data_IF_291600516691
#
_entry.id   IF_291600516691
#
_cell.length_a   1.000
_cell.length_b   1.000
_cell.length_c   1.000
_cell.angle_alpha   90.00
_cell.angle_beta   90.00
_cell.angle_gamma   90.00
#
_symmetry.space_group_name_H-M   'P 1'
#
loop_
_entity.id
_entity.type
_entity.pdbx_description
1 polymer ?
#
# COMPACT_ATOMS: atom_id res chain seq x y z
N UNK A 1 -69.57 -0.59 2.55
CA UNK A 1 -68.71 -1.05 1.28
C UNK A 1 -67.26 -0.19 2.09
N UNK A 2 -66.74 -1.48 2.47
CA UNK A 2 -65.27 -0.93 2.85
C UNK A 2 -64.50 -1.73 1.69
N UNK A 3 -63.60 -1.21 1.58
CA UNK A 3 -62.36 -1.94 1.00
C UNK A 3 -61.17 -1.82 1.87
N UNK A 4 -60.93 -2.72 2.06
CA UNK A 4 -59.54 -2.92 3.39
C UNK A 4 -58.25 -3.33 1.79
N UNK A 5 -57.42 -2.53 1.52
CA UNK A 5 -56.07 -2.64 0.79
C UNK A 5 -55.34 -3.02 1.91
N UNK A 6 -54.54 -4.54 1.77
CA UNK A 6 -53.68 -5.39 2.38
C UNK A 6 -52.33 -4.51 1.41
N UNK A 7 -51.76 -3.49 2.03
CA UNK A 7 -50.63 -3.30 1.53
C UNK A 7 -49.41 -4.31 2.11
N UNK A 8 -48.80 -4.99 1.22
CA UNK A 8 -48.02 -6.23 0.89
C UNK A 8 -46.59 -4.99 0.95
N UNK A 9 -45.68 -4.97 2.66
CA UNK A 9 -44.47 -4.40 2.33
C UNK A 9 -43.97 -5.90 2.81
N UNK A 10 -43.14 -5.70 1.52
CA UNK A 10 -42.22 -6.96 1.61
C UNK A 10 -40.82 -6.11 2.98
N UNK A 11 -40.26 -7.51 3.79
CA UNK A 11 -39.13 -7.00 4.65
C UNK A 11 -38.19 -6.57 3.95
N UNK A 12 -36.95 -5.27 4.21
CA UNK A 12 -36.25 -4.84 3.65
C UNK A 12 -34.70 -5.83 3.52
N UNK A 13 -34.46 -6.04 2.30
CA UNK A 13 -33.10 -6.71 1.77
C UNK A 13 -32.33 -6.64 3.23
N UNK A 14 -32.21 -7.65 3.45
CA UNK A 14 -30.94 -7.91 4.66
C UNK A 14 -29.49 -7.89 3.55
N UNK A 15 -28.85 -6.74 4.14
CA UNK A 15 -27.37 -6.60 3.59
C UNK A 15 -26.99 -8.00 3.50
N UNK A 16 -26.02 -8.69 2.91
CA UNK A 16 -25.33 -9.29 3.00
C UNK A 16 -24.08 -9.36 4.03
N UNK A 17 -23.90 -10.13 5.35
CA UNK A 17 -22.89 -10.12 5.96
C UNK A 17 -21.51 -10.04 5.21
N UNK A 18 -20.52 -9.71 5.74
CA UNK A 18 -19.27 -10.06 4.92
C UNK A 18 -18.75 -11.03 5.02
N UNK A 19 -18.95 -11.62 3.64
CA UNK A 19 -18.94 -13.00 3.26
C UNK A 19 -17.52 -13.56 3.21
N UNK A 20 -17.89 -14.23 4.15
CA UNK A 20 -15.85 -15.05 4.59
C UNK A 20 -15.43 -15.46 3.09
N UNK A 21 -14.49 -14.75 2.04
CA UNK A 21 -14.24 -15.21 0.29
C UNK A 21 -13.97 -16.58 0.90
N UNK A 22 -14.12 -17.26 -0.05
CA UNK A 22 -13.62 -19.03 0.09
C UNK A 22 -12.36 -19.02 0.06
N UNK A 23 -12.01 -20.08 0.62
CA UNK A 23 -10.80 -20.75 1.27
C UNK A 23 -9.35 -20.57 0.05
N UNK A 24 -10.17 -21.37 -1.35
CA UNK A 24 -9.23 -21.10 -2.59
C UNK A 24 -8.83 -20.20 -2.97
N UNK A 25 -9.90 -18.80 -3.16
CA UNK A 25 -9.54 -17.47 -2.80
C UNK A 25 -8.18 -16.72 -2.21
N UNK A 26 -8.26 -17.36 -1.23
CA UNK A 26 -7.14 -16.40 -0.17
C UNK A 26 -6.17 -17.28 -0.35
N UNK A 27 -5.78 -18.96 -0.84
CA UNK A 27 -4.64 -19.54 -1.68
C UNK A 27 -3.91 -18.77 -2.65
N UNK A 28 -4.83 -18.68 -3.52
CA UNK A 28 -4.38 -18.04 -4.75
C UNK A 28 -4.14 -16.67 -4.67
N UNK A 29 -4.71 -15.56 -3.83
CA UNK A 29 -3.85 -14.45 -3.23
C UNK A 29 -2.93 -14.26 -2.47
N UNK A 30 -2.62 -15.34 -1.66
CA UNK A 30 -1.38 -15.19 -0.51
C UNK A 30 -0.21 -15.90 -1.87
N UNK A 31 -0.29 -17.13 -2.59
CA UNK A 31 0.84 -17.82 -3.46
C UNK A 31 0.92 -16.76 -4.72
N UNK A 32 0.22 -16.22 -5.66
CA UNK A 32 0.52 -14.63 -6.24
C UNK A 32 0.99 -13.52 -5.77
N UNK A 33 0.90 -13.29 -4.37
CA UNK A 33 1.44 -12.44 -3.97
C UNK A 33 2.93 -13.31 -3.49
N UNK A 34 3.28 -14.44 -3.04
CA UNK A 34 4.69 -14.48 -2.74
C UNK A 34 5.05 -14.73 -3.99
N UNK A 35 5.03 -15.25 -5.65
CA UNK A 35 5.16 -15.17 -6.33
C UNK A 35 5.76 -13.63 -7.05
N UNK A 36 4.88 -12.32 -7.23
CA UNK A 36 5.07 -11.48 -7.34
C UNK A 36 6.58 -10.56 -6.32
N UNK A 37 6.33 -11.10 -5.16
CA UNK A 37 7.67 -10.48 -4.24
C UNK A 37 8.72 -11.05 -4.49
N UNK A 38 8.69 -12.73 -4.51
CA UNK A 38 9.95 -13.46 -5.08
C UNK A 38 10.39 -12.29 -6.98
N UNK A 39 9.66 -12.29 -7.39
CA UNK A 39 9.84 -11.80 -9.06
C UNK A 39 10.60 -10.39 -8.74
N UNK A 40 9.91 -9.51 -7.13
CA UNK A 40 10.44 -8.32 -7.11
C UNK A 40 11.89 -8.56 -6.40
N UNK A 41 12.08 -9.51 -5.69
CA UNK A 41 12.96 -9.42 -5.44
C UNK A 41 14.07 -9.89 -5.88
N UNK A 42 14.38 -10.96 -7.27
CA UNK A 42 15.09 -11.48 -8.38
C UNK A 42 15.62 -9.99 -8.95
N UNK A 43 14.16 -8.96 -9.05
CA UNK A 43 14.46 -7.68 -9.99
C UNK A 43 15.00 -6.70 -9.10
N UNK A 44 15.47 -6.43 -7.53
CA UNK A 44 15.99 -5.68 -6.90
C UNK A 44 15.85 -5.68 -5.22
N UNK A 45 16.79 -5.69 -4.79
CA UNK A 45 16.60 -6.10 -2.67
C UNK A 45 15.59 -5.06 -2.27
N UNK A 46 15.11 -4.14 -3.09
CA UNK A 46 13.99 -3.39 -2.80
C UNK A 46 12.47 -4.11 -1.73
N UNK A 47 12.51 -5.20 -2.67
CA UNK A 47 11.43 -5.73 -2.14
C UNK A 47 11.48 -6.54 -1.08
N UNK A 48 12.77 -6.79 -0.10
CA UNK A 48 12.64 -6.86 1.46
C UNK A 48 11.83 -5.74 2.15
N UNK A 49 12.04 -4.46 2.15
CA UNK A 49 11.40 -3.47 2.73
C UNK A 49 9.60 -3.68 2.06
N UNK A 50 9.01 -3.72 1.22
CA UNK A 50 7.83 -4.34 0.94
C UNK A 50 7.50 -5.81 2.25
N UNK A 51 8.28 -6.55 2.18
CA UNK A 51 7.96 -7.89 2.70
C UNK A 51 7.75 -7.33 4.10
N UNK A 52 8.40 -6.65 4.66
CA UNK A 52 8.79 -6.00 6.03
C UNK A 52 7.61 -4.97 6.26
N UNK A 53 7.36 -4.29 5.36
CA UNK A 53 6.05 -3.32 5.15
C UNK A 53 4.53 -4.22 5.79
N UNK A 54 4.63 -5.24 4.48
CA UNK A 54 3.37 -5.77 4.41
C UNK A 54 3.36 -6.76 5.91
N UNK A 55 4.46 -7.01 6.40
CA UNK A 55 4.39 -8.10 7.66
C UNK A 55 4.24 -6.96 8.89
N UNK A 56 4.90 -5.71 8.77
CA UNK A 56 4.18 -4.74 10.00
C UNK A 56 3.03 -4.81 9.99
N UNK A 57 2.14 -4.46 8.29
CA UNK A 57 0.68 -3.86 8.75
C UNK A 57 -0.13 -5.25 9.14
N UNK A 58 0.23 -6.91 8.54
CA UNK A 58 -0.72 -7.42 8.89
C UNK A 58 -0.37 -8.12 10.37
N UNK A 59 0.75 -7.70 10.91
CA UNK A 59 1.20 -7.58 12.90
C UNK A 59 0.19 -6.76 13.34
N UNK A 60 0.01 -5.90 12.70
CA UNK A 60 -0.34 -4.38 13.36
C UNK A 60 -2.03 -4.03 13.57
N UNK A 61 -2.80 -4.85 12.18
CA UNK A 61 -4.11 -5.16 12.04
C UNK A 61 -4.37 -5.97 12.66
N UNK A 62 -5.85 -6.08 12.43
CA UNK A 62 -6.93 -7.57 12.77
C UNK A 62 -6.29 -8.61 11.86
N UNK A 63 -5.58 -8.80 10.54
CA UNK A 63 -5.16 -9.37 9.64
C UNK A 63 -3.88 -10.62 10.55
N UNK A 64 -3.53 -10.03 11.88
CA UNK A 64 -2.29 -10.94 12.79
C UNK A 64 -3.15 -11.95 12.63
N UNK A 65 -4.52 -12.34 12.95
CA UNK A 65 -5.36 -14.11 12.42
C UNK A 65 -4.77 -14.95 11.26
N UNK A 66 -4.53 -14.08 10.43
CA UNK A 66 -3.79 -15.18 8.95
C UNK A 66 -2.80 -15.68 9.33
N UNK A 67 -1.86 -15.36 9.89
CA UNK A 67 -0.68 -15.70 10.89
C UNK A 67 -0.79 -17.24 11.17
N UNK A 68 -1.87 -17.29 11.71
CA UNK A 68 -2.56 -18.63 12.40
C UNK A 68 -3.01 -20.23 10.94
N UNK A 69 -3.19 -19.31 9.96
CA UNK A 69 -3.57 -20.15 8.92
C UNK A 69 -2.24 -20.29 7.90
N UNK A 70 -1.42 -21.73 7.08
CA UNK A 70 -0.85 -22.09 6.19
C UNK A 70 -0.50 -20.76 5.46
N UNK A 71 -1.61 -20.05 4.58
CA UNK A 71 -1.01 -19.17 3.34
C UNK A 71 -0.19 -18.35 3.67
N UNK A 72 -0.06 -17.38 4.58
CA UNK A 72 1.21 -16.39 4.47
C UNK A 72 2.11 -16.99 4.71
N UNK A 73 2.45 -18.38 4.69
CA UNK A 73 3.70 -19.18 5.14
C UNK A 73 4.32 -19.46 3.92
N UNK A 74 2.75 -20.08 3.35
CA UNK A 74 3.26 -20.68 1.62
C UNK A 74 3.92 -19.68 0.58
N UNK A 75 3.15 -18.30 1.10
CA UNK A 75 3.59 -16.80 0.23
C UNK A 75 5.09 -16.59 0.34
N UNK A 76 5.29 -16.90 1.47
CA UNK A 76 6.58 -17.31 2.19
C UNK A 76 7.71 -17.91 1.30
N UNK A 77 7.17 -19.07 1.29
CA UNK A 77 7.88 -20.50 0.78
C UNK A 77 7.97 -19.91 -0.49
N UNK A 78 7.01 -19.95 -1.62
CA UNK A 78 7.26 -18.78 -3.07
C UNK A 78 7.99 -18.18 -3.54
N UNK A 79 7.96 -17.24 -2.04
CA UNK A 79 8.82 -15.99 -2.72
C UNK A 79 10.09 -16.30 -2.30
N UNK A 80 10.44 -17.05 -1.66
CA UNK A 80 12.12 -17.84 -1.04
C UNK A 80 12.58 -18.65 -2.34
N UNK A 81 11.85 -19.57 -3.28
CA UNK A 81 11.83 -20.35 -3.79
C UNK A 81 12.34 -19.48 -5.15
N UNK A 82 11.08 -18.60 -5.77
CA UNK A 82 11.42 -17.73 -7.03
C UNK A 82 12.44 -16.55 -6.40
N UNK A 83 13.09 -16.63 -5.44
CA UNK A 83 14.32 -15.51 -5.15
C UNK A 83 15.35 -16.48 -4.87
N UNK A 84 15.23 -17.79 -4.75
CA UNK A 84 16.46 -18.55 -4.63
C UNK A 84 17.90 -18.70 -5.28
N UNK A 85 17.12 -18.38 -7.03
CA UNK A 85 18.57 -18.06 -7.69
C UNK A 85 19.45 -17.24 -7.40
N UNK A 86 19.27 -16.29 -7.09
CA UNK A 86 19.64 -15.23 -6.52
C UNK A 86 20.87 -15.02 -5.11
N UNK A 87 19.84 -15.54 -4.29
CA UNK A 87 20.90 -16.21 -2.79
C UNK A 87 22.07 -17.49 -3.02
N UNK A 88 21.38 -18.56 -3.89
CA UNK A 88 22.42 -19.43 -4.32
C UNK A 88 24.11 -19.20 -4.74
N UNK A 89 23.20 -18.32 -6.10
CA UNK A 89 24.37 -17.79 -7.02
C UNK A 89 25.16 -16.99 -6.05
N UNK A 90 24.88 -15.78 -5.01
CA UNK A 90 25.66 -14.95 -4.07
C UNK A 90 26.37 -16.11 -2.77
N UNK A 91 25.76 -17.22 -2.91
CA UNK A 91 26.41 -17.83 -1.54
C UNK A 91 27.77 -18.66 -2.19
N UNK A 92 27.93 -19.12 -3.80
CA UNK A 92 28.76 -19.47 -4.51
C UNK A 92 29.83 -18.72 -4.85
N UNK A 93 29.29 -16.61 -4.91
CA UNK A 93 30.28 -16.11 -5.61
C UNK A 93 30.58 -15.05 -3.88
N UNK A 94 30.76 -15.33 -3.07
CA UNK A 94 31.21 -14.99 -1.88
C UNK A 94 30.30 -13.62 -1.29
N UNK A 95 28.81 -13.62 -1.61
CA UNK A 95 27.89 -12.79 -1.54
C UNK A 95 28.53 -11.32 -1.92
N UNK A 96 29.25 -11.43 -3.31
CA UNK A 96 29.70 -9.80 -3.69
C UNK A 96 28.43 -9.60 -4.05
N UNK A 97 27.21 -9.57 -4.63
CA UNK A 97 26.38 -8.83 -4.73
C UNK A 97 25.83 -7.78 -3.60
N UNK A 98 25.28 -8.62 -2.75
CA UNK A 98 25.00 -8.52 -1.17
C UNK A 98 26.60 -7.25 -0.50
N UNK A 99 27.77 -7.71 -0.83
CA UNK A 99 28.57 -6.88 -0.21
C UNK A 99 28.89 -5.63 -0.64
N UNK A 100 29.15 -5.05 -2.13
CA UNK A 100 28.45 -4.43 -3.36
C UNK A 100 27.47 -3.29 -2.62
N UNK A 101 26.08 -3.60 -2.15
CA UNK A 101 25.21 -3.18 -1.68
C UNK A 101 25.65 -2.42 -0.31
N UNK A 102 26.03 -3.58 0.33
CA UNK A 102 26.12 -3.36 2.05
C UNK A 102 27.63 -1.94 2.17
N UNK A 103 28.70 -2.15 0.92
CA UNK A 103 29.74 -0.94 0.62
C UNK A 103 28.91 0.01 0.35
N UNK A 104 27.77 0.44 0.33
CA UNK A 104 26.92 1.55 0.00
C UNK A 104 26.36 2.40 1.55
N UNK A 105 25.84 1.48 2.09
CA UNK A 105 25.33 1.97 3.94
C UNK A 105 26.42 1.71 4.24
N UNK A 106 28.01 1.08 4.13
CA UNK A 106 29.41 1.10 5.45
C UNK A 106 29.99 2.65 5.60
N UNK A 107 29.73 2.40 7.06
CA UNK A 107 29.68 3.27 7.69
C UNK A 107 31.46 3.93 7.76
N UNK A 108 30.97 5.35 7.73
CA UNK A 108 31.92 6.35 8.02
C UNK A 108 31.76 5.98 9.45
N UNK A 109 33.02 6.79 10.00
CA UNK A 109 33.25 6.66 11.52
C UNK A 109 32.50 7.65 12.49
N UNK A 110 31.73 8.20 12.00
CA UNK A 110 31.04 9.75 12.45
C UNK A 110 29.48 9.73 12.03
N UNK A 111 28.81 10.32 12.87
CA UNK A 111 27.65 10.17 12.30
C UNK A 111 27.25 12.14 11.72
N UNK A 112 27.03 11.86 10.63
CA UNK A 112 26.90 13.52 9.63
C UNK A 112 25.62 13.68 9.41
N UNK A 113 24.96 14.36 9.78
CA UNK A 113 23.80 15.11 8.61
C UNK A 113 24.00 15.41 7.72
N UNK A 114 25.02 16.33 6.81
CA UNK A 114 25.00 17.06 5.69
C UNK A 114 24.24 15.42 4.26
N UNK A 115 25.07 14.27 4.29
CA UNK A 115 24.34 13.49 3.95
C UNK A 115 22.82 12.77 3.42
N UNK A 116 22.40 12.82 5.10
CA UNK A 116 20.83 13.21 4.72
C UNK A 116 20.41 14.03 4.19
N UNK A 117 20.65 15.48 4.29
CA UNK A 117 20.09 16.69 4.12
C UNK A 117 20.15 16.57 2.18
N UNK A 118 21.67 15.67 2.12
CA UNK A 118 21.69 15.60 0.19
C UNK A 118 21.11 14.75 0.19
N UNK A 119 20.48 13.79 0.30
CA UNK A 119 19.32 12.72 0.32
C UNK A 119 17.88 13.40 0.67
N UNK A 120 17.53 13.98 1.04
CA UNK A 120 16.47 15.01 1.05
C UNK A 120 16.71 15.98 -0.06
N UNK A 121 17.59 16.77 0.20
CA UNK A 121 17.49 17.99 -1.13
C UNK A 121 17.15 16.79 -2.65
N UNK A 122 18.03 15.70 -2.71
CA UNK A 122 18.10 14.94 -3.98
C UNK A 122 16.53 14.73 -4.20
N UNK A 123 15.89 14.04 -2.73
CA UNK A 123 14.14 13.80 -3.26
C UNK A 123 13.46 14.66 -3.82
N UNK A 124 13.63 15.89 -3.33
CA UNK A 124 12.80 16.77 -3.52
C UNK A 124 13.06 17.23 -5.25
N UNK A 125 14.50 16.98 -5.57
CA UNK A 125 15.36 17.30 -7.24
C UNK A 125 14.23 16.53 -7.59
N UNK A 126 13.93 14.86 -7.32
CA UNK A 126 13.43 13.75 -8.48
C UNK A 126 12.12 14.06 -8.23
N UNK A 127 10.97 14.44 -7.33
CA UNK A 127 9.91 14.23 -7.30
C UNK A 127 9.17 15.83 -7.49
N UNK A 128 9.91 16.98 -7.34
CA UNK A 128 9.59 17.93 -7.00
C UNK A 128 9.51 18.33 -5.53
N UNK A 129 9.88 19.77 -5.11
CA UNK A 129 9.36 20.04 -3.40
C UNK A 129 8.24 19.63 -3.06
N UNK A 130 7.67 20.75 -3.54
CA UNK A 130 5.74 20.22 -3.50
C UNK A 130 5.37 19.06 -3.44
N UNK A 131 5.76 18.51 -4.54
CA UNK A 131 5.11 17.15 -4.44
C UNK A 131 5.61 16.07 -3.49
N UNK A 132 6.87 16.14 -2.86
CA UNK A 132 7.91 15.48 -1.75
C UNK A 132 6.88 15.77 -0.72
N UNK A 133 6.38 17.14 -0.51
CA UNK A 133 5.82 17.50 0.46
C UNK A 133 4.28 17.37 0.61
N UNK A 134 3.61 17.27 -0.21
CA UNK A 134 2.36 17.07 -0.76
C UNK A 134 2.29 15.02 -0.05
N UNK A 135 2.81 14.42 -0.65
CA UNK A 135 3.54 13.01 -0.63
C UNK A 135 3.67 12.58 0.93
N UNK A 136 4.66 13.23 1.98
CA UNK A 136 5.13 13.18 3.33
C UNK A 136 3.39 13.61 3.94
N UNK A 137 3.06 14.70 3.75
CA UNK A 137 1.43 15.15 4.34
C UNK A 137 0.62 13.72 4.25
N UNK A 138 0.16 13.16 2.95
CA UNK A 138 -1.03 11.97 2.85
C UNK A 138 -0.38 10.57 3.47
N UNK A 139 1.27 10.96 3.55
CA UNK A 139 1.74 9.48 3.94
C UNK A 139 1.77 9.28 5.75
N UNK A 140 1.66 10.56 6.33
CA UNK A 140 1.57 11.02 7.41
C UNK A 140 -0.11 11.04 8.31
N UNK A 141 -1.19 11.91 7.23
CA UNK A 141 -2.31 11.33 7.40
C UNK A 141 -2.99 9.88 7.07
N UNK A 142 -1.98 8.57 6.25
CA UNK A 142 -2.64 7.71 6.18
C UNK A 142 -2.21 6.64 7.34
N UNK A 143 -1.19 7.34 8.24
CA UNK A 143 -0.67 6.58 9.58
C UNK A 143 -1.49 7.09 10.59
N UNK A 144 -1.93 8.26 10.69
CA UNK A 144 -2.24 9.02 11.96
C UNK A 144 -4.01 9.07 12.22
N UNK A 145 -4.52 9.20 10.81
CA UNK A 145 -6.07 9.94 10.53
C UNK A 145 -6.82 8.38 10.76
N UNK A 146 -7.67 8.64 11.40
CA UNK A 146 -8.82 7.85 11.81
C UNK A 146 -10.03 7.36 10.56
N UNK A 147 -9.78 8.40 9.34
CA UNK A 147 -10.17 8.15 8.17
C UNK A 147 -9.71 7.30 7.14
N UNK A 148 -8.87 7.00 7.26
CA UNK A 148 -7.64 6.23 6.21
C UNK A 148 -8.54 5.17 6.11
N UNK A 149 -8.26 5.03 4.67
CA UNK A 149 -8.82 3.12 4.45
C UNK A 149 -7.74 2.30 5.17
N UNK A 150 -8.27 0.59 5.32
CA UNK A 150 -7.34 -0.09 5.08
C UNK A 150 -6.31 -0.34 4.60
N UNK A 151 -6.74 -0.13 2.67
CA UNK A 151 -5.94 0.35 1.63
C UNK A 151 -4.86 1.07 1.81
N UNK A 152 -5.14 2.10 2.22
CA UNK A 152 -4.27 3.56 2.37
C UNK A 152 -3.55 3.27 3.06
N UNK A 153 -3.54 2.49 4.70
CA UNK A 153 -2.49 2.30 5.52
C UNK A 153 -1.78 0.89 5.22
N UNK A 154 -2.21 -0.07 4.28
CA UNK A 154 -1.83 -0.79 3.86
C UNK A 154 -0.28 -0.75 2.77
N UNK A 155 -0.57 0.52 1.94
CA UNK A 155 0.11 1.62 1.28
C UNK A 155 1.47 1.89 1.73
N UNK A 156 0.82 2.98 2.56
CA UNK A 156 1.80 3.24 3.99
C UNK A 156 2.52 2.90 4.30
N UNK A 157 2.67 1.11 4.52
CA UNK A 157 3.13 0.49 5.28
C UNK A 157 4.30 -0.24 4.72
N UNK A 158 3.51 -0.75 3.18
CA UNK A 158 4.65 -0.57 1.89
C UNK A 158 5.78 0.36 1.93
N UNK A 159 5.01 1.65 1.66
CA UNK A 159 6.03 2.72 1.65
C UNK A 159 6.65 3.14 2.51
N UNK A 160 6.65 3.21 3.76
CA UNK A 160 7.85 3.77 4.74
C UNK A 160 9.05 3.35 5.23
N UNK A 161 9.24 1.47 5.19
CA UNK A 161 10.37 0.98 5.45
C UNK A 161 11.52 2.01 3.92
N UNK A 162 11.66 1.43 2.98
CA UNK A 162 12.42 2.10 1.90
C UNK A 162 12.64 3.81 2.38
N UNK A 163 11.59 4.30 2.41
CA UNK A 163 11.63 5.92 2.76
C UNK A 163 12.47 6.53 3.87
N UNK A 164 12.05 5.53 5.14
CA UNK A 164 12.34 5.64 6.69
C UNK A 164 13.91 4.94 6.81
N UNK A 165 14.13 4.07 6.28
CA UNK A 165 14.96 3.33 6.20
C UNK A 165 16.08 4.08 5.63
N UNK A 166 16.34 4.67 4.09
CA UNK A 166 17.09 5.19 3.49
C UNK A 166 17.22 6.91 3.30
N UNK A 167 16.61 7.21 4.24
CA UNK A 167 16.35 8.49 4.75
C UNK A 167 17.57 8.87 6.29
N UNK A 168 17.12 7.87 6.91
CA UNK A 168 18.33 7.80 8.10
C UNK A 168 19.74 7.50 8.00
N UNK A 169 19.83 5.88 6.86
CA UNK A 169 20.91 5.48 6.55
C UNK A 169 21.91 6.33 6.09
N UNK A 170 22.02 7.41 5.48
CA UNK A 170 23.28 8.43 5.23
C UNK A 170 23.80 8.88 6.59
N UNK A 171 23.05 8.53 8.13
CA UNK A 171 23.94 8.89 9.04
C UNK A 171 25.18 8.38 8.91
N UNK A 172 25.14 7.26 8.47
CA UNK A 172 26.09 6.34 9.35
C UNK A 172 26.76 6.26 7.67
N UNK A 173 26.26 6.18 6.48
CA UNK A 173 26.64 5.72 5.65
C UNK A 173 28.05 7.08 4.72
N UNK A 174 27.88 8.00 5.20
CA UNK A 174 28.46 9.67 4.60
C UNK A 174 28.19 9.51 3.17
N UNK A 175 26.94 8.89 2.75
CA UNK A 175 26.69 9.63 1.31
C UNK A 175 25.22 9.00 1.43
N UNK A 176 24.34 9.94 0.78
CA UNK A 176 22.96 10.34 0.34
C UNK A 176 22.65 10.08 -1.16
N UNK A 177 22.15 8.75 -1.13
CA UNK A 177 21.71 8.40 -2.32
C UNK A 177 20.14 8.50 -2.44
N UNK A 178 19.44 9.25 -2.67
CA UNK A 178 18.19 10.28 -3.06
C UNK A 178 17.07 8.96 -3.83
N UNK A 179 17.79 8.63 -5.19
CA UNK A 179 16.88 7.64 -5.75
C UNK A 179 16.84 6.22 -4.94
N UNK A 180 17.00 5.94 -3.46
CA UNK A 180 16.67 4.64 -2.63
C UNK A 180 15.76 4.50 -1.90
N UNK A 181 15.12 6.11 -1.99
CA UNK A 181 13.93 6.00 -1.47
C UNK A 181 12.82 5.73 -2.52
N UNK A 182 12.63 6.14 -3.62
CA UNK A 182 11.67 6.37 -4.54
C UNK A 182 10.96 5.22 -4.75
N UNK A 183 11.33 3.84 -4.44
CA UNK A 183 10.25 2.81 -4.91
C UNK A 183 9.23 2.78 -3.48
N UNK A 184 9.68 3.44 -2.91
CA UNK A 184 8.48 4.17 -1.38
C UNK A 184 7.90 4.89 -1.44
N UNK A 185 8.10 6.27 -2.03
CA UNK A 185 7.17 7.26 -2.82
C UNK A 185 6.14 6.78 -3.87
N UNK A 186 6.43 5.54 -4.67
CA UNK A 186 5.58 5.41 -5.71
C UNK A 186 4.50 4.68 -5.05
N UNK A 187 4.27 3.82 -3.69
CA UNK A 187 3.43 3.74 -2.84
C UNK A 187 2.65 4.88 -1.87
N UNK A 188 3.06 5.95 -1.92
CA UNK A 188 2.74 7.29 -1.73
C UNK A 188 1.66 7.86 -2.16
N UNK A 189 2.16 7.98 -3.64
CA UNK A 189 0.90 8.69 -4.58
C UNK A 189 -0.92 8.13 -5.07
N UNK A 190 -0.56 6.92 -4.57
CA UNK A 190 -2.24 6.89 -4.34
C UNK A 190 -2.67 6.74 -2.93
N UNK A 191 -2.16 7.05 -2.27
CA UNK A 191 -2.40 7.50 -0.79
C UNK A 191 -3.27 9.07 -0.89
N UNK A 192 -2.00 9.70 -1.58
CA UNK A 192 -2.89 11.42 -1.53
C UNK A 192 -4.15 11.29 -2.35
N UNK A 193 -4.68 10.66 -3.18
CA UNK A 193 -6.05 10.42 -4.05
C UNK A 193 -7.27 10.24 -3.24
N UNK A 194 -6.93 9.08 -2.09
CA UNK A 194 -7.95 8.67 -1.32
C UNK A 194 -8.63 9.47 -0.25
N UNK A 195 -7.75 10.79 0.08
CA UNK A 195 -7.88 11.68 1.20
C UNK A 195 -8.86 12.30 0.34
N UNK A 196 -8.68 12.68 -0.54
CA UNK A 196 -9.89 13.29 -0.94
C UNK A 196 -11.40 13.03 -1.34
N UNK A 197 -11.55 11.88 -1.87
CA UNK A 197 -12.92 11.39 -2.32
C UNK A 197 -13.46 11.24 -0.86
N UNK A 198 -12.96 11.54 0.35
CA UNK A 198 -13.85 11.46 1.98
C UNK A 198 -14.80 12.15 1.87
N UNK A 199 -14.59 13.15 1.28
CA UNK A 199 -15.56 14.49 1.57
C UNK A 199 -16.80 13.86 1.74
N UNK A 200 -18.09 14.31 1.93
CA UNK A 200 -19.44 14.01 2.06
C UNK A 200 -19.49 14.99 0.90
N UNK A 201 -20.98 14.61 0.01
CA UNK A 201 -21.30 15.54 -1.44
C UNK A 201 -21.69 17.54 -0.43
N UNK A 202 -21.83 18.58 -0.94
CA UNK A 202 -22.02 19.31 -0.03
C UNK A 202 -23.75 19.34 -0.05
N UNK A 203 -24.31 19.13 1.39
CA UNK A 203 -25.60 19.35 1.79
C UNK A 203 -26.26 20.47 0.67
N UNK A 204 -26.94 20.01 -0.41
CA UNK A 204 -27.24 21.01 -1.04
C UNK A 204 -27.44 20.28 -2.43
N UNK A 205 -26.98 19.33 -3.22
CA UNK A 205 -26.84 19.35 -4.64
C UNK A 205 -28.24 18.43 -4.66
N UNK A 206 -29.24 18.79 -4.21
CA UNK A 206 -30.92 18.06 -4.80
C UNK A 206 -31.88 18.73 -4.89
N UNK A 207 -32.60 18.63 -6.59
CA UNK A 207 -33.41 19.42 -6.74
C UNK A 207 -33.38 20.75 -7.68
N UNK A 208 -32.72 20.11 -8.85
CA UNK A 208 -33.48 21.10 -9.92
C UNK A 208 -33.59 19.97 -10.96
N UNK A 209 -35.10 20.89 -11.06
CA UNK A 209 -36.41 19.56 -11.69
C UNK A 209 -36.11 19.00 -13.27
N UNK A 210 -36.52 17.88 -13.08
CA UNK A 210 -36.69 16.86 -14.07
C UNK A 210 -37.72 17.46 -15.05
N UNK A 211 -38.03 17.32 -16.31
CA UNK A 211 -39.21 18.43 -17.55
C UNK A 211 -40.28 17.28 -16.92
N UNK A 212 -41.24 17.48 -17.03
CA UNK A 212 -42.58 17.09 -17.07
C UNK A 212 -42.65 15.22 -18.05
N UNK A 213 -43.16 14.32 -17.84
CA UNK A 213 -43.20 13.56 -18.67
C UNK A 213 -44.29 14.06 -19.76
N UNK A 214 -44.30 13.13 -20.97
CA UNK A 214 -45.54 13.88 -21.89
C UNK A 214 -46.53 12.77 -21.64
N UNK A 215 -47.70 13.46 -21.49
CA UNK A 215 -48.66 12.45 -21.13
C UNK A 215 -49.48 11.66 -22.58
N UNK A 216 -49.62 10.29 -22.28
CA UNK A 216 -49.65 9.48 -23.00
C UNK A 216 -51.13 9.60 -22.52
N UNK A 217 -52.19 10.47 -23.37
CA UNK A 217 -53.50 10.04 -24.00
C UNK A 217 -53.84 9.40 -25.46
N UNK A 218 -54.19 8.54 -25.32
CA UNK A 218 -55.07 7.40 -26.10
C UNK A 218 -56.33 7.16 -26.70
N UNK A 219 -56.33 7.21 -27.69
CA UNK A 219 -57.69 7.16 -28.62
C UNK A 219 -57.83 8.28 -29.91
N UNK A 220 -57.79 7.86 -31.24
CA UNK A 220 -57.74 7.40 -31.74
C UNK A 220 -57.35 6.99 -32.90
#
# INVERSE_FOLDING_TARGET
MGRWCCSWRSPPARSPSPCSRPAATRARAWLTAGLWLGLAGLSKYHAAFFALGAFGFVLATRHRRHLLTPWPWFAVVVAGLVAAPVFVWNAEHGFVSFLFQAGRGSAGTHIAIVPVLQALGGQAGYLLPWTMVGLAVALALACVGHRASERTRFLAALALPPIVLFTILPLWAGRGLPHWQMPGWLFAFPCSAFSSTGRPPPAGAGRHGSPPAPSRSGRW
#
